data_IF_766727091792
#
_entry.id   IF_766727091792
#
_cell.length_a   1.000
_cell.length_b   1.000
_cell.length_c   1.000
_cell.angle_alpha   90.00
_cell.angle_beta   90.00
_cell.angle_gamma   90.00
#
_symmetry.space_group_name_H-M   'P 1'
#
loop_
_entity.id
_entity.type
_entity.pdbx_description
1 polymer ?
#
# COMPACT_ATOMS: atom_id res chain seq x y z
N UNK A 1 18.88 -1.99 -20.75
CA UNK A 1 19.17 -0.55 -20.35
C UNK A 1 17.99 0.48 -21.57
N UNK A 2 18.66 0.01 -22.87
CA UNK A 2 17.61 0.70 -23.54
C UNK A 2 16.63 0.86 -23.70
N UNK A 3 15.43 -0.30 -23.48
CA UNK A 3 14.41 -0.20 -23.23
C UNK A 3 13.66 0.36 -22.32
N UNK A 4 14.24 0.60 -21.39
CA UNK A 4 13.43 1.17 -20.32
C UNK A 4 13.68 2.61 -20.41
N UNK A 5 14.92 3.24 -21.49
CA UNK A 5 14.86 4.61 -21.34
C UNK A 5 13.49 5.07 -22.64
N UNK A 6 13.55 4.00 -23.67
CA UNK A 6 12.57 4.27 -24.52
C UNK A 6 10.96 4.51 -23.31
N UNK A 7 10.67 3.38 -22.77
CA UNK A 7 9.80 3.91 -21.60
C UNK A 7 9.40 5.14 -21.20
N UNK A 8 10.85 6.06 -20.50
CA UNK A 8 10.83 7.44 -19.90
C UNK A 8 10.48 8.29 -21.04
N UNK A 9 11.28 7.93 -22.00
CA UNK A 9 10.99 9.35 -22.97
C UNK A 9 9.35 8.61 -23.39
N UNK A 10 8.62 8.23 -23.91
CA UNK A 10 7.29 7.90 -24.13
C UNK A 10 6.47 8.94 -23.23
N UNK A 11 6.68 8.71 -21.95
CA UNK A 11 5.48 9.30 -20.71
C UNK A 11 6.13 11.05 -20.86
N UNK A 12 7.45 11.39 -20.99
CA UNK A 12 8.15 12.84 -20.76
C UNK A 12 7.00 13.19 -22.19
N UNK A 13 7.33 12.43 -23.57
CA UNK A 13 6.29 13.09 -24.94
C UNK A 13 5.20 13.69 -24.73
N UNK A 14 4.22 13.12 -24.04
CA UNK A 14 2.90 13.69 -23.66
C UNK A 14 2.58 14.83 -23.43
N UNK A 15 3.32 16.02 -23.70
CA UNK A 15 3.17 17.34 -23.42
C UNK A 15 1.76 17.68 -24.21
N UNK A 16 0.64 16.88 -24.58
CA UNK A 16 -0.17 17.07 -25.19
C UNK A 16 -1.23 18.17 -23.91
N UNK A 17 -1.16 19.26 -24.88
CA UNK A 17 -2.30 20.08 -24.06
C UNK A 17 -2.75 19.68 -22.70
N UNK A 18 -1.71 19.80 -21.87
CA UNK A 18 -2.24 19.99 -20.18
C UNK A 18 -2.71 20.94 -19.64
N UNK A 19 -3.66 20.62 -18.79
CA UNK A 19 -3.81 22.13 -17.63
C UNK A 19 -2.73 22.07 -16.61
N UNK A 20 -2.75 23.34 -15.93
CA UNK A 20 -0.90 23.79 -15.19
C UNK A 20 -0.70 22.06 -14.59
N UNK A 21 0.46 22.19 -13.91
CA UNK A 21 0.28 20.99 -13.22
C UNK A 21 0.33 21.46 -11.79
N UNK A 22 -0.02 20.50 -11.00
CA UNK A 22 -0.12 20.55 -9.66
C UNK A 22 0.38 19.33 -8.57
N UNK A 23 0.85 20.59 -7.41
CA UNK A 23 1.68 19.52 -6.45
C UNK A 23 0.32 19.25 -5.37
N UNK A 24 0.73 18.15 -4.80
CA UNK A 24 -0.40 17.64 -3.40
C UNK A 24 0.13 17.08 -2.39
N UNK A 25 -0.30 17.17 -1.45
CA UNK A 25 -0.01 16.16 -0.10
C UNK A 25 -1.49 15.58 -0.02
N UNK A 26 -0.93 13.99 0.26
CA UNK A 26 -1.74 13.17 0.95
C UNK A 26 -1.91 12.84 2.16
N UNK A 27 -2.92 12.49 2.85
CA UNK A 27 -3.01 12.34 4.22
C UNK A 27 -4.47 11.26 4.82
N UNK A 28 -3.83 10.46 5.36
CA UNK A 28 -5.22 9.21 5.00
C UNK A 28 -5.09 8.16 6.42
N UNK A 29 -5.56 6.99 6.06
CA UNK A 29 -6.04 6.06 6.76
C UNK A 29 -5.19 5.07 5.86
N UNK A 30 -4.70 4.06 7.01
CA UNK A 30 -4.26 2.66 5.77
C UNK A 30 -5.13 1.47 6.55
N UNK A 31 -5.23 0.02 5.92
CA UNK A 31 -5.70 -1.23 6.53
C UNK A 31 -5.13 -2.18 5.85
N UNK A 32 -4.82 -3.75 6.26
CA UNK A 32 -4.30 -4.87 5.68
C UNK A 32 -5.51 -5.37 5.23
N UNK A 33 -5.74 -6.47 3.89
CA UNK A 33 -6.28 -7.39 4.31
C UNK A 33 -5.32 -8.84 3.56
N UNK A 34 -5.33 -9.63 4.70
CA UNK A 34 -4.64 -10.93 4.43
C UNK A 34 -5.12 -12.11 5.03
N UNK A 35 -4.11 -12.56 5.65
CA UNK A 35 -4.04 -13.79 6.77
C UNK A 35 -4.31 -13.41 7.94
N UNK A 36 -3.79 -12.70 8.61
CA UNK A 36 -4.33 -12.36 9.87
C UNK A 36 -5.29 -11.24 9.96
N UNK A 37 -5.75 -10.60 8.63
CA UNK A 37 -7.56 -10.05 8.73
C UNK A 37 -8.11 -10.22 7.23
N UNK A 38 -8.78 -11.65 6.91
CA UNK A 38 -8.95 -11.58 5.77
C UNK A 38 -10.21 -10.84 5.25
N UNK A 39 -11.37 -10.95 6.20
CA UNK A 39 -12.45 -10.30 6.15
C UNK A 39 -12.77 -8.99 6.48
N UNK A 40 -11.94 -7.93 7.28
CA UNK A 40 -12.95 -6.99 8.21
C UNK A 40 -11.67 -5.24 7.61
N UNK A 41 -12.54 -4.64 6.73
CA UNK A 41 -12.18 -3.80 5.99
C UNK A 41 -12.38 -2.65 7.35
N UNK A 42 -11.57 -1.24 6.99
CA UNK A 42 -11.48 -0.23 8.20
C UNK A 42 -10.84 -0.38 9.79
N UNK A 43 -10.77 -2.22 9.65
CA UNK A 43 -10.05 -2.21 11.14
C UNK A 43 -8.84 -2.35 11.30
N UNK A 44 -8.76 -2.25 12.40
CA UNK A 44 -7.09 -2.05 12.74
C UNK A 44 -6.26 -1.05 11.77
N UNK A 45 -6.72 0.38 11.79
CA UNK A 45 -5.93 1.40 10.94
C UNK A 45 -4.87 1.88 11.51
N UNK A 46 -4.24 2.49 10.27
CA UNK A 46 -2.66 3.19 10.48
C UNK A 46 -2.64 4.27 9.88
N UNK A 47 -1.93 4.94 9.83
CA UNK A 47 -1.58 6.26 9.22
C UNK A 47 -0.47 6.00 7.64
N UNK A 48 -1.31 6.98 6.26
CA UNK A 48 -0.84 7.23 5.16
C UNK A 48 -0.60 8.42 4.79
N UNK A 49 0.59 9.13 4.79
CA UNK A 49 1.26 10.37 4.38
C UNK A 49 1.96 10.25 3.19
N UNK A 50 1.69 11.70 1.94
CA UNK A 50 2.83 11.61 0.89
C UNK A 50 2.41 12.87 -0.09
N UNK A 51 3.45 12.75 -1.16
CA UNK A 51 3.27 14.03 -2.37
C UNK A 51 2.61 13.31 -3.51
N UNK A 52 2.29 14.41 -3.87
CA UNK A 52 1.42 13.66 -5.07
C UNK A 52 1.62 15.06 -6.61
N UNK A 53 2.55 14.82 -7.30
CA UNK A 53 2.43 15.16 -9.08
C UNK A 53 1.44 14.73 -9.75
N UNK A 54 1.07 16.28 -10.39
CA UNK A 54 -0.28 15.75 -10.88
C UNK A 54 -0.90 16.74 -12.01
N UNK A 55 -0.71 16.05 -13.39
CA UNK A 55 -1.52 16.81 -14.42
C UNK A 55 -2.88 16.42 -15.11
N UNK A 56 -3.86 17.00 -15.20
CA UNK A 56 -4.84 17.13 -16.03
C UNK A 56 -4.89 17.54 -17.35
N UNK A 57 -5.39 16.57 -18.17
CA UNK A 57 -5.60 17.27 -19.30
C UNK A 57 -6.30 18.05 -19.66
N UNK A 58 -6.35 18.56 -20.81
CA UNK A 58 -7.18 19.86 -21.41
C UNK A 58 -8.60 19.41 -21.55
N UNK A 59 -9.08 18.33 -21.41
CA UNK A 59 -10.28 17.80 -21.97
C UNK A 59 -11.15 17.79 -20.49
N UNK A 60 -10.19 18.07 -19.28
CA UNK A 60 -10.73 17.83 -18.06
C UNK A 60 -11.40 16.23 -17.86
N UNK A 61 -11.26 15.21 -18.32
CA UNK A 61 -11.79 13.97 -18.00
C UNK A 61 -10.99 12.69 -17.85
N UNK A 62 -9.44 13.15 -18.12
CA UNK A 62 -8.23 12.40 -17.54
C UNK A 62 -7.08 13.42 -16.90
N UNK A 63 -6.64 12.79 -15.83
CA UNK A 63 -5.43 13.23 -15.05
C UNK A 63 -4.25 12.16 -14.91
N UNK A 64 -3.38 12.62 -15.39
CA UNK A 64 -1.87 11.73 -14.54
C UNK A 64 -1.28 12.14 -13.71
N UNK A 65 -1.03 11.76 -12.56
CA UNK A 65 -0.36 11.30 -11.29
C UNK A 65 0.70 10.91 -10.55
N UNK A 66 1.60 10.97 -9.87
CA UNK A 66 2.81 10.21 -9.86
C UNK A 66 2.86 10.43 -8.20
N UNK A 67 2.70 9.08 -7.86
CA UNK A 67 2.31 9.25 -6.23
C UNK A 67 3.58 8.90 -5.35
N UNK A 68 3.85 9.23 -4.19
CA UNK A 68 5.02 9.06 -3.59
C UNK A 68 4.52 8.50 -2.10
N UNK A 69 4.04 7.43 -2.03
CA UNK A 69 3.35 7.67 -0.46
C UNK A 69 4.19 6.55 0.75
N UNK A 70 4.21 7.00 1.63
CA UNK A 70 4.71 6.28 2.97
C UNK A 70 3.73 6.17 3.84
N UNK A 71 3.13 5.02 3.92
CA UNK A 71 2.19 4.39 4.69
C UNK A 71 2.83 3.07 5.82
N UNK A 72 1.69 2.84 7.31
CA UNK A 72 1.98 2.03 7.65
C UNK A 72 0.89 0.58 7.73
N UNK A 73 0.61 -0.79 7.93
CA UNK A 73 -0.07 -1.42 7.55
C UNK A 73 0.09 -2.72 9.03
N UNK A 74 -0.68 -2.75 9.58
CA UNK A 74 -0.86 -3.61 10.92
C UNK A 74 -1.53 -4.88 10.69
N UNK A 75 -1.38 -5.70 11.74
CA UNK A 75 -2.63 -7.16 11.75
C UNK A 75 -2.12 -7.80 13.51
N UNK A 76 -3.13 -7.86 14.12
CA UNK A 76 -3.33 -8.83 15.05
C UNK A 76 -4.36 -9.58 14.93
N UNK A 77 -3.98 -11.03 15.44
CA UNK A 77 -5.00 -12.18 15.56
C UNK A 77 -5.27 -12.04 16.62
N UNK A 78 -5.31 -11.57 17.86
CA UNK A 78 -6.00 -11.17 19.28
C UNK A 78 -7.27 -10.08 18.77
N UNK A 79 -6.86 -9.36 18.03
CA UNK A 79 -8.19 -8.36 17.71
C UNK A 79 -9.24 -9.08 17.05
N UNK A 80 -8.99 -10.34 16.23
CA UNK A 80 -10.11 -11.17 15.28
C UNK A 80 -10.85 -11.20 15.50
N UNK A 81 -11.21 -12.23 16.78
CA UNK A 81 -12.36 -12.95 17.42
C UNK A 81 -12.33 -14.32 16.75
N UNK A 82 -11.53 -14.67 16.07
CA UNK A 82 -11.47 -15.72 15.40
C UNK A 82 -11.05 -16.93 16.66
N UNK A 83 -11.44 -18.14 16.80
CA UNK A 83 -10.62 -18.57 17.94
C UNK A 83 -9.52 -19.30 17.62
N UNK A 84 -8.92 -19.51 16.05
CA UNK A 84 -7.62 -20.20 15.73
C UNK A 84 -7.27 -19.47 15.62
N UNK A 85 -7.33 -17.93 15.19
CA UNK A 85 -6.69 -17.11 15.17
C UNK A 85 -5.92 -16.46 16.47
N UNK A 86 -6.98 -16.39 17.68
CA UNK A 86 -6.71 -15.72 19.13
C UNK A 86 -5.45 -17.28 19.53
N UNK A 87 -5.63 -18.77 18.92
CA UNK A 87 -4.63 -19.43 19.63
C UNK A 87 -3.42 -18.95 18.30
N UNK A 88 -3.47 -18.85 17.34
CA UNK A 88 -2.37 -18.56 16.41
C UNK A 88 -1.30 -17.73 16.94
N UNK A 89 -1.79 -16.13 17.59
CA UNK A 89 -1.40 -15.22 18.19
C UNK A 89 -0.28 -14.39 17.48
N UNK A 90 -0.70 -14.30 16.46
CA UNK A 90 0.49 -13.29 15.48
C UNK A 90 0.20 -12.06 15.19
N UNK A 91 0.63 -11.67 15.39
CA UNK A 91 1.24 -9.82 15.49
C UNK A 91 2.14 -9.33 14.26
N UNK A 92 1.89 -8.57 13.51
CA UNK A 92 2.78 -7.65 12.43
C UNK A 92 2.23 -5.94 12.44
N UNK A 93 3.50 -5.47 12.22
CA UNK A 93 3.14 -4.34 11.50
C UNK A 93 4.45 -4.09 10.45
N UNK A 94 3.83 -3.77 8.72
CA UNK A 94 4.63 -3.20 7.77
C UNK A 94 4.57 -2.06 7.32
N UNK A 95 5.79 -1.34 7.52
CA UNK A 95 5.81 0.56 6.38
C UNK A 95 5.80 0.24 5.53
N UNK A 96 4.97 0.69 4.12
CA UNK A 96 4.68 0.30 3.06
C UNK A 96 5.63 2.18 2.52
N UNK A 97 6.42 2.19 1.43
CA UNK A 97 6.97 2.96 0.69
C UNK A 97 6.26 3.05 -0.90
N UNK A 98 5.24 3.25 -1.06
CA UNK A 98 4.58 3.22 -2.79
C UNK A 98 5.42 4.52 -3.60
N UNK A 99 5.30 4.43 -4.73
CA UNK A 99 6.13 5.28 -5.64
C UNK A 99 5.56 4.73 -7.19
N UNK A 100 5.00 5.59 -7.98
CA UNK A 100 4.31 5.30 -9.27
C UNK A 100 3.39 5.64 -9.98
N UNK A 101 2.97 6.11 -11.30
CA UNK A 101 2.27 6.61 -12.49
C UNK A 101 0.77 6.24 -11.48
N UNK A 102 -0.75 6.64 -11.76
CA UNK A 102 -1.75 6.73 -11.67
C UNK A 102 -2.52 7.18 -12.24
N UNK A 103 -3.27 6.97 -13.58
CA UNK A 103 -4.34 7.45 -13.93
C UNK A 103 -5.49 8.08 -13.43
N UNK A 104 -6.29 8.69 -13.44
CA UNK A 104 -7.65 9.68 -13.02
C UNK A 104 -8.40 9.15 -14.32
N UNK A 105 -9.76 8.83 -14.31
CA UNK A 105 -10.48 9.16 -15.13
C UNK A 105 -11.95 9.47 -14.25
N UNK A 106 -12.34 11.02 -14.93
CA UNK A 106 -13.08 12.06 -14.30
C UNK A 106 -14.54 11.41 -14.82
N UNK A 107 -15.27 11.74 -14.12
CA UNK A 107 -16.70 11.02 -14.54
C UNK A 107 -17.59 12.53 -15.60
N UNK A 108 -17.28 13.57 -15.06
CA UNK A 108 -17.61 14.91 -15.51
C UNK A 108 -16.16 15.80 -15.87
N UNK A 109 -16.24 16.52 -17.11
CA UNK A 109 -15.09 17.64 -17.02
C UNK A 109 -14.83 18.04 -15.55
N UNK A 110 -13.61 18.37 -15.58
CA UNK A 110 -12.67 19.25 -14.79
C UNK A 110 -12.03 20.39 -14.77
N UNK A 111 -12.52 20.74 -14.31
CA UNK A 111 -11.62 22.33 -15.21
C UNK A 111 -10.96 23.28 -13.78
N UNK A 112 -9.67 23.21 -13.82
CA UNK A 112 -8.62 23.43 -12.56
C UNK A 112 -8.99 24.86 -12.53
N UNK A 113 -8.98 25.68 -11.28
CA UNK A 113 -9.62 26.89 -11.36
C UNK A 113 -10.47 27.11 -10.98
N UNK A 114 -11.57 26.57 -11.78
CA UNK A 114 -13.13 26.84 -11.90
C UNK A 114 -14.00 26.65 -10.14
N UNK A 115 -14.29 27.64 -9.18
CA UNK A 115 -14.27 26.88 -7.74
C UNK A 115 -16.03 27.60 -7.91
N UNK A 116 -16.58 27.98 -8.71
CA UNK A 116 -17.92 28.58 -8.65
C UNK A 116 -18.86 27.54 -8.45
N UNK A 117 -19.79 26.75 -8.03
CA UNK A 117 -20.36 25.50 -7.13
C UNK A 117 -21.79 25.40 -8.72
N UNK A 118 -21.83 26.95 -9.42
CA UNK A 118 -23.36 26.91 -10.37
C UNK A 118 -22.09 26.57 -11.88
N UNK A 119 -21.04 26.51 -11.76
CA UNK A 119 -20.49 26.52 -13.12
C UNK A 119 -19.84 24.84 -13.39
N UNK A 120 -19.82 24.43 -14.92
CA UNK A 120 -19.29 23.43 -15.17
C UNK A 120 -17.83 23.09 -14.29
N UNK A 121 -17.02 21.96 -14.02
CA UNK A 121 -15.86 21.91 -14.11
C UNK A 121 -15.28 22.19 -12.82
N UNK A 122 -16.62 22.43 -11.46
CA UNK A 122 -16.37 22.42 -10.47
C UNK A 122 -15.80 21.52 -9.58
N UNK A 123 -16.19 20.51 -10.00
CA UNK A 123 -15.83 19.37 -9.16
C UNK A 123 -15.97 17.71 -9.88
N UNK A 124 -15.81 17.03 -9.57
CA UNK A 124 -16.30 15.60 -9.86
C UNK A 124 -15.56 14.55 -9.40
N UNK A 125 -16.32 13.58 -8.94
CA UNK A 125 -15.86 11.54 -9.47
C UNK A 125 -15.26 11.58 -9.82
N UNK A 126 -14.40 10.70 -9.57
CA UNK A 126 -13.65 9.42 -10.89
C UNK A 126 -13.21 8.74 -10.31
N UNK A 127 -12.58 7.36 -10.93
CA UNK A 127 -11.91 6.44 -10.43
C UNK A 127 -10.38 6.90 -10.87
N UNK A 128 -9.57 5.79 -10.27
CA UNK A 128 -8.18 5.83 -10.69
C UNK A 128 -7.60 4.16 -10.61
N UNK A 129 -6.95 4.19 -10.91
CA UNK A 129 -5.67 3.02 -11.43
C UNK A 129 -4.41 3.05 -11.79
N UNK A 130 -3.58 2.35 -11.49
CA UNK A 130 -2.31 2.69 -12.03
C UNK A 130 -0.86 1.34 -11.38
N UNK A 131 -0.42 1.31 -11.99
CA UNK A 131 1.13 0.25 -11.24
C UNK A 131 2.20 1.00 -10.45
N UNK A 132 2.44 0.70 -9.37
CA UNK A 132 3.30 1.07 -8.19
C UNK A 132 3.89 0.16 -7.81
N UNK A 133 5.46 0.44 -7.60
CA UNK A 133 6.71 0.17 -7.05
C UNK A 133 6.26 0.55 -5.41
N UNK A 134 6.35 -1.02 -4.68
CA UNK A 134 6.15 -1.06 -3.43
C UNK A 134 7.26 -1.84 -2.69
N UNK A 135 7.66 -0.94 -1.41
CA UNK A 135 8.77 -1.53 -0.87
C UNK A 135 8.26 -1.90 0.80
N UNK A 136 8.09 -3.04 0.89
CA UNK A 136 7.72 -3.48 2.26
C UNK A 136 8.82 -3.82 3.56
N UNK A 137 8.35 -3.57 4.81
CA UNK A 137 9.48 -4.29 5.75
C UNK A 137 8.51 -4.76 6.94
N UNK A 138 7.85 -5.80 6.83
CA UNK A 138 7.07 -6.55 8.39
C UNK A 138 7.97 -6.71 9.08
N UNK A 139 7.24 -6.33 10.41
CA UNK A 139 8.07 -6.87 11.96
C UNK A 139 7.14 -7.29 12.89
N UNK A 140 7.66 -7.84 13.65
CA UNK A 140 6.77 -8.03 15.08
C UNK A 140 7.67 -7.49 16.26
N UNK A 141 6.24 -7.35 17.08
CA UNK A 141 7.20 -6.83 18.06
C UNK A 141 7.50 -8.37 19.38
N UNK A 142 9.17 -8.44 19.88
CA UNK A 142 9.55 -9.74 20.50
C UNK A 142 9.78 -8.62 21.86
N UNK A 143 9.95 -9.18 23.04
CA UNK A 143 10.34 -8.54 24.77
C UNK A 143 10.44 -7.07 23.98
N UNK A 144 8.88 -6.04 23.68
CA UNK A 144 9.31 -4.46 24.07
C UNK A 144 10.09 -4.28 22.57
N UNK A 145 10.80 -5.10 21.71
CA UNK A 145 11.23 -4.71 20.45
C UNK A 145 10.79 -4.62 19.04
N UNK A 146 10.55 -4.05 18.02
CA UNK A 146 10.54 -4.09 17.06
C UNK A 146 11.35 -5.09 16.28
N UNK A 147 11.24 -6.58 15.58
CA UNK A 147 12.08 -6.80 15.05
C UNK A 147 11.99 -7.22 13.20
N UNK A 148 12.91 -7.43 12.23
CA UNK A 148 12.35 -7.10 11.23
C UNK A 148 12.35 -9.06 10.82
N UNK A 149 10.69 -9.28 10.26
CA UNK A 149 10.51 -10.86 10.12
C UNK A 149 11.34 -11.40 9.09
N UNK A 150 11.47 -10.66 8.06
CA UNK A 150 12.19 -11.15 6.48
C UNK A 150 13.08 -11.69 6.82
N UNK A 151 14.82 -11.35 7.62
CA UNK A 151 15.78 -11.74 7.99
C UNK A 151 15.71 -13.10 8.69
N UNK A 152 14.76 -13.48 9.53
CA UNK A 152 14.23 -14.24 10.42
C UNK A 152 14.19 -15.73 9.78
N UNK A 153 13.33 -15.66 8.23
CA UNK A 153 13.28 -16.36 7.69
C UNK A 153 11.53 -17.39 8.48
N UNK A 154 10.90 -17.01 8.72
CA UNK A 154 10.18 -17.99 10.05
C UNK A 154 9.18 -18.80 9.27
N UNK A 155 9.09 -19.16 8.05
CA UNK A 155 8.76 -20.25 7.57
C UNK A 155 9.67 -20.94 6.83
N UNK A 156 10.57 -21.01 7.96
CA UNK A 156 12.23 -21.81 7.33
C UNK A 156 12.45 -21.47 6.17
N UNK A 157 12.36 -20.19 5.48
CA UNK A 157 13.01 -19.95 3.77
C UNK A 157 14.40 -20.36 4.25
N UNK A 158 15.24 -20.62 2.89
CA UNK A 158 16.09 -21.00 2.97
C UNK A 158 16.97 -22.12 3.96
N UNK A 159 16.16 -22.58 4.51
CA UNK A 159 16.85 -23.93 5.58
C UNK A 159 16.34 -25.21 5.06
N UNK A 160 16.78 -26.42 5.63
CA UNK A 160 16.93 -27.86 5.41
C UNK A 160 15.52 -27.83 5.07
N UNK A 161 14.36 -27.10 6.11
CA UNK A 161 13.05 -27.54 6.18
C UNK A 161 11.77 -26.66 4.55
N UNK A 162 12.54 -25.74 4.11
CA UNK A 162 12.19 -24.89 2.90
C UNK A 162 13.22 -24.27 1.91
N UNK A 163 13.61 -24.89 0.73
CA UNK A 163 14.21 -24.47 0.08
C UNK A 163 14.02 -23.08 -0.87
N UNK A 164 12.78 -22.79 -0.59
CA UNK A 164 12.40 -21.55 -1.33
C UNK A 164 13.58 -20.31 -0.94
N UNK A 165 13.92 -19.39 -1.40
CA UNK A 165 14.15 -18.41 -0.70
C UNK A 165 13.50 -17.23 -0.16
N UNK A 166 14.08 -16.45 0.69
CA UNK A 166 13.29 -15.24 1.96
C UNK A 166 13.26 -14.87 0.76
N UNK A 167 11.38 -14.05 0.79
CA UNK A 167 10.71 -13.12 -0.07
C UNK A 167 11.73 -11.63 -0.22
N UNK A 168 10.95 -11.71 -1.50
CA UNK A 168 11.70 -9.57 -1.74
C UNK A 168 10.62 -9.02 -0.86
N UNK A 169 11.36 -8.06 -0.74
CA UNK A 169 10.31 -6.69 0.55
C UNK A 169 9.88 -5.55 -0.45
N UNK A 170 10.70 -6.04 -1.94
CA UNK A 170 10.55 -4.95 -3.11
C UNK A 170 9.37 -6.11 -4.00
N UNK A 171 8.07 -4.86 -4.40
CA UNK A 171 7.41 -5.65 -4.88
C UNK A 171 6.54 -4.53 -5.90
N UNK A 172 5.81 -5.10 -6.72
CA UNK A 172 5.05 -4.32 -7.57
C UNK A 172 3.49 -4.38 -7.10
N UNK A 173 2.83 -2.93 -7.08
CA UNK A 173 1.20 -3.06 -7.03
C UNK A 173 0.27 -2.57 -7.87
N UNK A 174 -0.66 -2.91 -7.63
CA UNK A 174 -1.82 -2.14 -8.81
C UNK A 174 -2.56 -1.06 -7.89
N UNK A 175 -2.77 -0.07 -7.56
CA UNK A 175 -3.70 0.82 -6.83
C UNK A 175 -4.34 0.72 -7.79
N UNK A 176 -6.02 0.65 -7.49
CA UNK A 176 -7.28 1.59 -7.88
C UNK A 176 -8.14 1.95 -6.85
N UNK A 177 -9.13 2.79 -7.09
CA UNK A 177 -10.35 3.36 -6.45
C UNK A 177 -11.11 4.14 -6.92
N UNK A 178 -11.89 4.88 -6.14
CA UNK A 178 -12.70 5.70 -6.63
C UNK A 178 -12.05 6.99 -5.71
N UNK A 179 -12.92 8.44 -6.02
CA UNK A 179 -12.67 9.69 -5.50
C UNK A 179 -13.67 10.48 -6.13
N UNK A 180 -13.29 11.63 -5.35
CA UNK A 180 -14.22 13.27 -5.69
C UNK A 180 -13.16 14.32 -5.61
N UNK A 181 -13.56 14.85 -6.26
CA UNK A 181 -12.35 16.32 -6.13
C UNK A 181 -13.31 17.50 -6.51
N UNK A 182 -12.79 18.53 -5.52
CA UNK A 182 -13.67 19.87 -6.04
C UNK A 182 -12.45 20.97 -6.11
N UNK A 183 -12.67 21.98 -6.50
CA UNK A 183 -11.35 23.91 -6.59
C UNK A 183 -12.01 24.15 -5.34
N UNK A 184 -11.12 24.08 -4.53
CA UNK A 184 -11.06 25.49 -3.13
C UNK A 184 -11.48 26.88 -3.33
N UNK A 185 -10.29 26.93 -4.74
CA UNK A 185 -10.04 28.50 -5.01
C UNK A 185 -9.42 28.01 -6.49
N UNK A 186 -9.21 29.15 -7.01
CA UNK A 186 -7.89 29.23 -8.37
C UNK A 186 -7.26 28.65 -8.40
N UNK A 187 -6.50 27.99 -7.19
CA UNK A 187 -4.95 27.50 -7.32
C UNK A 187 -5.38 26.08 -6.24
N UNK A 188 -6.17 26.10 -4.99
CA UNK A 188 -6.01 24.88 -4.76
C UNK A 188 -7.28 23.80 -4.76
N UNK A 189 -7.10 22.58 -4.62
CA UNK A 189 -8.28 21.33 -4.84
C UNK A 189 -8.31 20.64 -3.72
N UNK A 190 -9.30 20.53 -3.62
CA UNK A 190 -9.64 19.29 -2.43
C UNK A 190 -9.94 17.62 -2.78
N UNK A 191 -9.29 17.13 -2.63
CA UNK A 191 -10.41 15.70 -2.89
C UNK A 191 -10.14 14.27 -1.97
N UNK A 192 -11.29 13.62 -1.65
CA UNK A 192 -11.32 12.47 -1.20
C UNK A 192 -10.77 11.12 -1.78
N UNK A 193 -10.12 10.23 -1.60
CA UNK A 193 -10.11 9.00 -2.15
C UNK A 193 -10.21 7.68 -1.31
N UNK A 194 -10.54 6.92 -1.69
CA UNK A 194 -10.77 5.36 -1.07
C UNK A 194 -10.04 4.68 -2.24
N UNK A 195 -8.83 3.72 -2.28
CA UNK A 195 -7.67 2.93 -2.74
C UNK A 195 -7.71 1.97 -2.37
N UNK A 196 -7.70 0.72 -2.62
CA UNK A 196 -6.96 -0.72 -2.45
C UNK A 196 -6.09 -0.52 -3.43
N UNK A 197 -5.17 -1.74 -3.29
CA UNK A 197 -3.70 -1.90 -3.89
C UNK A 197 -3.89 -3.67 -3.68
N UNK A 198 -3.49 -4.11 -4.78
CA UNK A 198 -3.36 -5.49 -4.83
C UNK A 198 -2.00 -5.95 -5.18
N UNK A 199 -1.62 -6.90 -4.22
CA UNK A 199 -0.36 -6.99 -4.17
C UNK A 199 -0.24 -8.41 -4.99
N UNK A 200 1.01 -9.09 -4.90
CA UNK A 200 1.18 -10.31 -5.99
C UNK A 200 2.14 -10.99 -4.59
N UNK A 201 2.44 -10.30 -3.82
CA UNK A 201 2.84 -11.10 -2.41
C UNK A 201 1.61 -11.44 -1.48
N UNK A 202 2.33 -12.25 -0.37
CA UNK A 202 1.57 -12.62 0.13
C UNK A 202 2.45 -13.12 1.53
N UNK A 203 3.13 -11.97 1.49
CA UNK A 203 4.36 -11.91 2.63
C UNK A 203 4.12 -10.56 2.99
N UNK A 204 3.48 -9.92 3.39
CA UNK A 204 2.79 -8.07 3.46
C UNK A 204 3.09 -8.12 5.33
N UNK A 205 2.50 -9.15 5.67
CA UNK A 205 2.24 -10.06 7.35
C UNK A 205 3.48 -10.90 7.77
N UNK A 206 4.33 -11.25 6.89
CA UNK A 206 5.36 -12.57 6.77
C UNK A 206 4.45 -13.85 7.16
N UNK A 207 3.25 -13.96 6.76
CA UNK A 207 2.47 -15.38 6.92
C UNK A 207 1.85 -15.72 5.91
N UNK A 208 2.26 -17.04 4.93
CA UNK A 208 1.86 -17.89 4.29
C UNK A 208 1.56 -18.73 4.39
N UNK A 209 2.39 -19.97 4.36
CA UNK A 209 2.56 -21.23 4.29
C UNK A 209 1.90 -22.27 5.62
N UNK A 210 3.15 -23.06 6.23
CA UNK A 210 3.00 -24.04 7.03
C UNK A 210 4.37 -23.54 8.03
N UNK A 211 4.05 -24.48 9.15
CA UNK A 211 4.86 -24.09 10.19
C UNK A 211 5.68 -24.81 10.39
N UNK A 212 7.25 -24.45 10.43
CA UNK A 212 8.24 -25.15 10.53
C UNK A 212 8.57 -26.13 11.72
N UNK A 213 9.48 -27.00 11.61
CA UNK A 213 9.56 -27.64 12.80
C UNK A 213 10.37 -26.60 13.48
N UNK A 214 10.07 -26.24 14.69
CA UNK A 214 10.92 -25.57 15.88
C UNK A 214 12.09 -25.47 16.57
N UNK A 215 12.31 -26.19 16.65
CA UNK A 215 13.46 -26.82 17.29
C UNK A 215 14.74 -27.00 16.09
N UNK A 216 14.61 -27.16 15.08
CA UNK A 216 15.07 -27.22 13.88
C UNK A 216 15.57 -25.74 13.48
N UNK A 217 14.22 -25.00 13.03
CA UNK A 217 14.73 -23.97 12.60
C UNK A 217 15.40 -22.74 13.79
N UNK A 218 15.42 -23.15 15.09
CA UNK A 218 16.23 -22.64 16.34
C UNK A 218 17.85 -22.85 15.92
N UNK A 219 18.11 -24.50 15.66
CA UNK A 219 19.43 -24.88 14.94
C UNK A 219 20.29 -23.63 13.63
N UNK A 220 19.47 -23.80 13.21
CA UNK A 220 19.68 -23.55 11.22
C UNK A 220 18.97 -22.44 11.37
N UNK A 221 18.86 -21.36 11.74
CA UNK A 221 18.06 -19.61 11.81
C UNK A 221 17.61 -19.25 12.85
N UNK A 222 18.00 -19.58 14.46
CA UNK A 222 18.18 -18.92 15.14
C UNK A 222 16.99 -18.97 16.23
N UNK A 223 16.96 -19.11 17.38
CA UNK A 223 16.05 -19.41 18.71
C UNK A 223 15.34 -17.78 18.28
N UNK A 224 15.41 -16.35 18.01
CA UNK A 224 14.54 -15.59 17.65
C UNK A 224 13.72 -15.65 16.59
N UNK A 225 14.14 -16.70 15.42
CA UNK A 225 13.69 -17.52 14.33
C UNK A 225 12.22 -17.73 14.76
N UNK A 226 12.27 -19.16 15.76
CA UNK A 226 11.67 -20.12 15.87
C UNK A 226 11.08 -19.66 17.02
N UNK A 227 10.94 -18.67 17.92
CA UNK A 227 10.18 -17.85 18.60
C UNK A 227 9.10 -16.71 17.80
N UNK A 228 9.54 -16.56 16.69
CA UNK A 228 8.57 -15.73 15.82
C UNK A 228 7.87 -16.52 14.83
N UNK A 229 8.13 -17.11 14.48
CA UNK A 229 7.66 -18.70 13.52
C UNK A 229 6.25 -18.81 14.12
N UNK A 230 6.09 -19.69 15.57
CA UNK A 230 5.04 -19.87 16.15
C UNK A 230 4.95 -19.31 17.42
N UNK A 231 4.00 -18.49 17.64
CA UNK A 231 3.39 -17.83 18.52
C UNK A 231 2.68 -18.14 19.44
N UNK A 232 1.28 -19.63 19.20
CA UNK A 232 0.72 -20.04 20.00
C UNK A 232 0.80 -20.65 21.33
N UNK A 233 -0.07 -20.52 21.91
CA UNK A 233 0.33 -20.35 23.83
C UNK A 233 1.05 -22.04 24.03
N UNK A 234 2.13 -22.14 24.01
CA UNK A 234 2.83 -23.31 24.25
C UNK A 234 3.95 -23.04 25.71
N UNK A 235 2.89 -23.39 26.95
CA UNK A 235 4.01 -22.95 28.36
C UNK A 235 5.36 -23.40 28.42
N UNK A 236 6.02 -24.55 27.25
CA UNK A 236 6.58 -25.22 27.48
C UNK A 236 7.61 -25.03 26.68
N UNK A 237 8.31 -23.99 26.44
CA UNK A 237 9.58 -24.04 25.15
C UNK A 237 9.13 -24.34 23.89
N UNK A 238 9.92 -24.40 22.47
CA UNK A 238 9.40 -24.91 21.53
C UNK A 238 9.29 -26.26 21.33
N UNK A 239 8.14 -26.65 20.75
CA UNK A 239 7.07 -27.88 20.64
C UNK A 239 6.75 -27.58 19.04
N UNK A 240 6.77 -29.22 19.02
CA UNK A 240 6.43 -29.46 17.40
C UNK A 240 5.05 -29.45 16.93
N UNK A 241 4.13 -29.52 18.01
CA UNK A 241 2.72 -29.30 17.58
C UNK A 241 2.22 -28.61 16.57
N UNK A 242 2.38 -27.67 16.37
CA UNK A 242 2.30 -27.12 15.03
C UNK A 242 2.81 -27.69 13.46
N UNK A 243 3.74 -27.80 13.78
CA UNK A 243 4.73 -28.49 12.58
C UNK A 243 3.92 -29.57 11.82
N UNK A 244 3.83 -28.48 10.16
CA UNK A 244 3.17 -29.12 9.16
C UNK A 244 1.75 -28.42 9.05
N UNK A 245 1.32 -27.86 10.02
CA UNK A 245 -0.13 -27.05 9.66
C UNK A 245 0.27 -26.50 9.22
N UNK A 246 -1.24 -25.95 8.64
CA UNK A 246 -1.39 -24.42 8.11
C UNK A 246 -1.31 -23.19 9.05
N UNK A 247 -0.35 -22.14 8.33
CA UNK A 247 -0.08 -20.90 9.49
C UNK A 247 -0.50 -19.67 8.52
N UNK A 248 -0.36 -19.83 7.21
CA UNK A 248 -0.89 -18.83 6.12
C UNK A 248 -1.75 -19.62 5.44
N UNK A 249 -2.67 -18.84 3.97
CA UNK A 249 -3.00 -19.22 3.20
C UNK A 249 -2.55 -18.53 1.52
N UNK A 250 -0.99 -19.31 1.27
CA UNK A 250 -0.58 -19.23 0.44
C UNK A 250 -1.48 -18.93 -1.29
N UNK A 251 -2.26 -19.78 -1.13
CA UNK A 251 -3.28 -19.15 -2.32
C UNK A 251 -4.18 -17.88 -2.55
N UNK A 252 -4.11 -17.02 -1.07
CA UNK A 252 -4.62 -15.78 -1.11
C UNK A 252 -3.66 -14.89 -1.20
N UNK A 253 -3.76 -13.66 -2.16
CA UNK A 253 -2.47 -12.69 -1.72
C UNK A 253 -2.82 -11.86 -1.44
N UNK A 254 -1.46 -10.93 -0.59
CA UNK A 254 -2.06 -9.96 0.77
C UNK A 254 -2.63 -8.40 -0.16
N UNK A 255 -3.28 -7.51 0.44
CA UNK A 255 -4.02 -6.04 -0.34
C UNK A 255 -4.02 -5.32 0.99
N UNK A 256 -3.82 -4.25 0.36
CA UNK A 256 -3.75 -2.98 1.64
C UNK A 256 -4.81 -1.89 1.04
N UNK A 257 -4.98 -0.51 1.82
CA UNK A 257 -5.60 0.68 1.38
C UNK A 257 -5.14 1.39 2.03
N UNK A 258 -4.98 2.45 0.61
CA UNK A 258 -4.66 3.79 1.49
C UNK A 258 -6.03 4.84 1.08
N UNK A 259 -6.51 5.41 1.95
CA UNK A 259 -7.73 6.34 1.89
C UNK A 259 -7.56 7.60 2.52
N UNK A 260 -7.72 8.75 2.23
CA UNK A 260 -7.90 9.97 2.80
C UNK A 260 -8.03 10.91 1.64
N UNK A 261 -7.63 12.20 2.21
CA UNK A 261 -7.83 13.31 1.73
C UNK A 261 -6.42 13.63 0.75
N UNK A 262 -6.75 14.45 -0.38
CA UNK A 262 -5.52 14.92 -1.28
C UNK A 262 -5.39 16.70 -1.20
N UNK A 263 -5.09 17.40 -0.85
CA UNK A 263 -4.66 19.16 -0.81
C UNK A 263 -4.01 19.32 -2.22
N UNK A 264 -4.01 19.87 -3.23
CA UNK A 264 -3.03 20.14 -4.42
C UNK A 264 -3.44 21.68 -4.79
N UNK A 265 -2.03 21.79 -5.14
CA UNK A 265 -1.95 22.98 -5.47
C UNK A 265 -0.86 23.58 -6.54
N UNK A 266 -1.63 24.62 -7.68
CA UNK A 266 -1.25 24.57 -8.92
C UNK A 266 -0.08 26.11 -8.56
N UNK A 267 1.17 26.20 -8.71
CA UNK A 267 2.22 26.70 -9.18
C UNK A 267 1.95 28.08 -9.71
N UNK A 268 1.46 27.50 -11.02
CA UNK A 268 1.65 28.74 -11.97
C UNK A 268 0.47 30.26 -12.06
N UNK A 269 0.71 30.61 -12.11
CA UNK A 269 -0.01 32.22 -12.04
C UNK A 269 -1.03 32.08 -13.76
N UNK A 270 -2.02 32.32 -13.71
CA UNK A 270 -2.47 32.84 -14.79
C UNK A 270 -2.52 34.06 -15.21
N UNK A 271 -1.43 34.13 -16.12
CA UNK A 271 -1.12 35.36 -17.07
C UNK A 271 -2.81 36.31 -17.79
N UNK A 272 -3.22 36.81 -17.01
CA UNK A 272 -4.42 38.13 -17.60
C UNK A 272 -3.91 38.10 -18.65
N UNK A 273 -4.18 38.30 -19.46
CA UNK A 273 -3.81 39.20 -20.84
C UNK A 273 -4.94 40.46 -20.63
N UNK A 274 -4.10 41.54 -20.70
CA UNK A 274 -4.67 42.60 -20.66
C UNK A 274 -5.49 42.90 -22.39
N UNK A 275 -7.14 42.58 -22.04
CA UNK A 275 -8.02 43.17 -22.88
C UNK A 275 -7.81 44.47 -23.43
N UNK A 276 -7.29 44.54 -24.40
CA UNK A 276 -7.73 45.94 -24.72
C UNK A 276 -8.61 46.34 -25.45
#
# INVERSE_FOLDING_TARGET
MKKLSILLFVVFSLQVNAQEPEFGLFIGNTYYIGDLKPYSHFSQQDFVVGGIYKNNLSNGRVAFRMNFLYGRVKGNDFESGVEQQLQRNLSFRSSIIEIGPVIEVNFFPYKKGQFETNKEGFGTPYFFGGITYMRMNPKAEYEGEWVELQPLSTEGQGTSQNDNKPYALSQISIPFGIGAKLNLSTRLSLSLEYGLRKTFTDYLDDVSGLYPNQALLAQEAGTLSAALSDRSSSPEGFNDSNYGLQRGNPNNKDWYSFSGLMLTFSLVKKSSCPTW
#
